data_IF_434408160394
#
_entry.id   IF_434408160394
#
_cell.length_a   1.000
_cell.length_b   1.000
_cell.length_c   1.000
_cell.angle_alpha   90.00
_cell.angle_beta   90.00
_cell.angle_gamma   90.00
#
_symmetry.space_group_name_H-M   'P 1'
#
loop_
_entity.id
_entity.type
_entity.pdbx_description
1 polymer ?
#
# COMPACT_ATOMS: atom_id res chain seq x y z
N UNK A 1 -10.76 -18.76 -18.93
CA UNK A 1 -10.22 -18.40 -18.04
C UNK A 1 -9.53 -19.09 -18.02
N UNK A 2 -7.73 -18.22 -17.56
CA UNK A 2 -6.57 -18.93 -18.08
C UNK A 2 -5.29 -19.25 -17.23
N UNK A 3 -5.63 -17.99 -16.46
CA UNK A 3 -4.32 -17.53 -15.46
C UNK A 3 -4.02 -18.52 -14.00
N UNK A 4 -3.65 -18.23 -13.04
CA UNK A 4 -3.39 -19.09 -11.76
C UNK A 4 -3.67 -18.16 -11.27
N UNK A 5 -2.86 -16.63 -11.31
CA UNK A 5 -2.35 -15.40 -10.81
C UNK A 5 -3.08 -14.74 -11.16
N UNK A 6 -3.49 -13.31 -11.22
CA UNK A 6 -3.14 -11.66 -11.34
C UNK A 6 -2.49 -11.08 -10.09
N UNK A 7 -1.34 -10.25 -10.03
CA UNK A 7 -0.99 -9.46 -8.79
C UNK A 7 -0.56 -8.57 -9.67
N UNK A 8 -1.01 -7.39 -8.72
CA UNK A 8 -1.23 -5.86 -8.87
C UNK A 8 -0.27 -4.88 -7.42
N UNK A 9 1.04 -4.58 -7.88
CA UNK A 9 1.73 -4.41 -6.93
C UNK A 9 1.50 -2.01 -6.96
N UNK A 10 1.39 -1.79 -6.12
CA UNK A 10 0.79 -0.65 -6.23
C UNK A 10 0.23 0.20 -7.70
N UNK A 11 -0.69 -0.43 -7.66
CA UNK A 11 -1.58 -0.34 -8.88
C UNK A 11 -3.37 0.01 -8.73
N UNK A 12 -3.92 -1.18 -8.52
CA UNK A 12 -5.12 -0.98 -7.77
C UNK A 12 -5.79 0.65 -7.11
N UNK A 13 -4.81 1.26 -6.25
CA UNK A 13 -5.45 2.60 -6.25
C UNK A 13 -5.21 3.51 -6.94
N UNK A 14 -4.74 2.97 -8.59
CA UNK A 14 -4.72 4.12 -9.45
C UNK A 14 -5.62 3.84 -10.52
N UNK A 15 -6.48 2.61 -10.52
CA UNK A 15 -7.53 2.39 -11.41
C UNK A 15 -8.33 3.46 -11.81
N UNK A 16 -9.11 3.57 -12.87
CA UNK A 16 -10.47 4.96 -12.59
C UNK A 16 -11.55 4.08 -12.11
N UNK A 17 -11.84 2.94 -12.69
CA UNK A 17 -13.09 1.69 -12.08
C UNK A 17 -12.66 0.20 -11.59
N UNK A 18 -12.45 0.30 -10.09
CA UNK A 18 -12.04 -0.35 -9.49
C UNK A 18 -12.91 -2.04 -9.45
N UNK A 19 -13.91 -1.89 -9.56
CA UNK A 19 -15.22 -2.51 -9.98
C UNK A 19 -14.97 -3.32 -11.41
N UNK A 20 -15.03 -2.71 -12.56
CA UNK A 20 -14.82 -3.18 -14.14
C UNK A 20 -13.05 -3.59 -13.52
N UNK A 21 -12.13 -3.03 -12.92
CA UNK A 21 -10.75 -4.08 -12.98
C UNK A 21 -11.57 -5.61 -12.41
N UNK A 22 -11.96 -5.49 -11.18
CA UNK A 22 -11.93 -6.23 -10.54
C UNK A 22 -12.89 -7.56 -11.49
N UNK A 23 -13.92 -6.88 -11.95
CA UNK A 23 -14.42 -7.57 -12.73
C UNK A 23 -13.76 -8.23 -14.14
N UNK A 24 -12.53 -7.76 -14.62
CA UNK A 24 -11.57 -8.17 -15.51
C UNK A 24 -10.58 -9.32 -15.27
N UNK A 25 -10.71 -8.96 -13.67
CA UNK A 25 -9.25 -10.06 -13.15
C UNK A 25 -10.20 -11.36 -13.05
N UNK A 26 -11.10 -11.06 -12.74
CA UNK A 26 -11.95 -12.43 -12.45
C UNK A 26 -12.41 -13.26 -13.77
N UNK A 27 -12.74 -12.51 -14.98
CA UNK A 27 -13.00 -13.17 -16.08
C UNK A 27 -11.93 -14.06 -16.57
N UNK A 28 -10.33 -13.08 -16.29
CA UNK A 28 -8.99 -14.53 -16.71
C UNK A 28 -8.43 -14.82 -15.73
N UNK A 29 -8.75 -14.97 -14.70
CA UNK A 29 -8.51 -15.89 -13.72
C UNK A 29 -9.67 -17.57 -13.67
N UNK A 30 -8.56 -18.60 -13.39
CA UNK A 30 -9.24 -19.74 -13.42
C UNK A 30 -9.82 -19.86 -12.24
N UNK A 31 -11.16 -20.72 -12.29
CA UNK A 31 -11.94 -20.94 -10.65
C UNK A 31 -11.15 -21.29 -9.49
N UNK A 32 -11.17 -20.62 -8.86
CA UNK A 32 -9.83 -20.92 -7.54
C UNK A 32 -8.19 -20.21 -7.87
N UNK A 33 -8.32 -19.13 -8.91
CA UNK A 33 -6.98 -18.83 -8.87
C UNK A 33 -7.40 -17.38 -8.00
N UNK A 34 -5.40 -16.88 -7.55
CA UNK A 34 -5.57 -16.14 -7.06
C UNK A 34 -5.51 -14.94 -7.35
N UNK A 35 -5.91 -13.96 -6.51
CA UNK A 35 -5.98 -12.40 -7.15
C UNK A 35 -4.50 -11.39 -5.71
N UNK A 36 -3.52 -11.04 -5.84
CA UNK A 36 -3.04 -10.60 -4.97
C UNK A 36 -2.40 -8.77 -5.65
N UNK A 37 -2.81 -8.18 -4.48
CA UNK A 37 -2.50 -6.59 -4.63
C UNK A 37 -1.81 -6.00 -3.59
N UNK A 38 -0.51 -4.84 -3.43
CA UNK A 38 0.00 -3.94 -2.26
C UNK A 38 -0.81 -2.90 -2.78
N UNK A 39 -1.13 -1.74 -2.08
CA UNK A 39 -1.34 -0.85 -1.89
C UNK A 39 -1.56 -0.27 -0.34
N UNK A 40 -1.75 1.26 -0.32
CA UNK A 40 -1.33 1.94 0.93
C UNK A 40 -2.47 1.74 1.52
N UNK A 41 -1.59 1.25 3.48
CA UNK A 41 -2.93 1.06 4.26
C UNK A 41 -2.92 2.30 4.83
N UNK A 42 -4.26 3.08 4.93
CA UNK A 42 -4.85 3.95 5.47
C UNK A 42 -4.76 3.82 7.31
N UNK A 43 -4.62 2.97 7.75
CA UNK A 43 -5.05 1.89 8.81
C UNK A 43 -3.52 1.93 9.77
N UNK A 44 -2.45 1.78 8.62
CA UNK A 44 -0.71 2.06 9.49
C UNK A 44 -0.65 3.14 10.55
N UNK A 45 0.21 2.67 10.95
CA UNK A 45 1.09 3.50 12.31
C UNK A 45 1.59 4.99 11.50
N UNK A 46 2.19 4.67 10.36
CA UNK A 46 2.92 6.07 9.67
C UNK A 46 1.83 6.58 9.39
N UNK A 47 0.32 6.27 8.36
CA UNK A 47 -0.62 7.11 8.32
C UNK A 47 -1.22 7.92 9.35
N UNK A 48 -1.44 7.60 10.15
CA UNK A 48 -1.70 8.31 11.65
C UNK A 48 -0.46 9.44 12.15
N UNK A 49 0.59 8.46 12.00
CA UNK A 49 2.10 9.69 12.43
C UNK A 49 2.02 10.83 11.50
N UNK A 50 2.33 10.60 10.47
CA UNK A 50 2.32 11.32 9.18
C UNK A 50 0.90 12.40 8.98
N UNK A 51 -0.15 12.20 8.80
CA UNK A 51 -1.27 13.08 9.14
C UNK A 51 -1.68 13.37 7.30
N UNK A 52 -1.46 14.20 6.95
CA UNK A 52 -1.57 14.68 5.35
C UNK A 52 -0.55 14.63 4.80
N UNK A 53 0.53 14.67 5.49
CA UNK A 53 1.82 14.20 4.97
C UNK A 53 1.95 13.12 4.71
N UNK A 54 1.11 12.09 4.63
CA UNK A 54 1.56 10.45 4.54
C UNK A 54 1.84 10.38 3.03
N UNK A 55 2.81 9.79 2.36
CA UNK A 55 3.11 9.07 1.09
C UNK A 55 1.76 8.78 0.43
N UNK A 56 1.05 7.36 1.55
CA UNK A 56 0.08 6.79 0.87
C UNK A 56 -1.72 7.73 0.21
N UNK A 57 -1.41 8.85 0.53
CA UNK A 57 -2.49 10.19 0.21
C UNK A 57 -1.96 9.93 -1.31
N UNK A 58 -0.70 10.56 -1.46
CA UNK A 58 -0.19 10.59 -3.11
C UNK A 58 -1.36 11.54 -3.98
N UNK A 59 -2.05 12.34 -3.52
CA UNK A 59 -3.26 12.71 -4.39
C UNK A 59 -2.24 13.90 -5.64
N UNK A 60 -2.99 14.12 -6.56
CA UNK A 60 -3.97 12.81 -7.49
C UNK A 60 -3.96 11.82 -8.23
N UNK A 61 -2.30 10.75 -7.63
CA UNK A 61 -2.16 10.03 -8.17
C UNK A 61 -3.16 9.13 -7.80
N UNK A 62 -2.88 8.43 -6.47
CA UNK A 62 -4.61 7.82 -5.90
C UNK A 62 -5.44 8.10 -6.10
N UNK A 63 -6.15 7.47 -6.86
CA UNK A 63 -7.81 7.77 -7.57
C UNK A 63 -8.64 7.19 -6.22
N UNK A 64 -8.12 6.28 -5.52
CA UNK A 64 -8.83 5.25 -4.41
C UNK A 64 -7.98 5.01 -3.02
N UNK A 65 -8.44 5.09 -2.25
CA UNK A 65 -8.39 5.02 -0.54
C UNK A 65 -8.70 3.80 0.09
N UNK A 66 -8.25 2.38 0.08
CA UNK A 66 -8.99 1.28 0.41
C UNK A 66 -8.29 1.09 2.12
N UNK A 67 -8.95 1.24 3.14
CA UNK A 67 -8.63 0.29 4.11
C UNK A 67 -9.00 -1.21 4.03
N UNK A 68 -8.58 -2.17 4.61
CA UNK A 68 -8.99 -3.42 4.75
C UNK A 68 -10.02 -4.11 4.52
N UNK A 69 -11.31 -3.66 5.36
CA UNK A 69 -12.33 -3.88 5.16
C UNK A 69 -13.27 -3.35 3.81
N UNK A 70 -12.73 -1.92 3.02
CA UNK A 70 -13.36 -1.59 2.35
C UNK A 70 -12.76 -2.67 0.69
N UNK A 71 -11.47 -3.13 1.17
CA UNK A 71 -11.14 -3.87 -0.11
C UNK A 71 -11.72 -5.10 -0.19
N UNK A 72 -11.85 -5.79 1.17
CA UNK A 72 -12.87 -6.84 1.66
C UNK A 72 -14.15 -7.27 1.24
N UNK A 73 -14.87 -5.69 0.68
CA UNK A 73 -16.05 -5.68 0.74
C UNK A 73 -16.09 -5.21 -0.85
N UNK A 74 -15.27 -5.03 -1.81
CA UNK A 74 -15.13 -4.90 -2.95
C UNK A 74 -14.71 -6.15 -3.49
N UNK A 75 -14.26 -7.17 -3.50
CA UNK A 75 -13.25 -8.28 -3.59
C UNK A 75 -15.14 -8.99 -3.57
N UNK A 76 -15.66 -9.11 -1.86
CA UNK A 76 -16.81 -10.03 -1.88
C UNK A 76 -18.07 -9.88 -3.23
N UNK A 77 -18.13 -8.72 -3.05
CA UNK A 77 -18.96 -7.75 -4.70
C UNK A 77 -18.54 -8.54 -6.18
N UNK A 78 -17.34 -8.57 -6.59
CA UNK A 78 -16.28 -9.04 -6.85
C UNK A 78 -16.66 -10.53 -7.24
N UNK A 79 -17.17 -11.24 -6.17
CA UNK A 79 -17.01 -12.99 -6.52
C UNK A 79 -15.73 -13.28 -5.94
N UNK A 80 -14.87 -12.70 -5.26
CA UNK A 80 -13.41 -13.27 -4.44
C UNK A 80 -14.08 -13.45 -2.83
N UNK A 81 -13.17 -14.56 -2.56
CA UNK A 81 -12.77 -14.58 -1.08
C UNK A 81 -11.74 -13.99 -0.59
N UNK A 82 -11.79 -13.51 0.48
CA UNK A 82 -10.50 -12.68 0.83
C UNK A 82 -9.89 -14.10 1.90
N UNK A 83 -8.55 -14.14 1.46
CA UNK A 83 -7.73 -14.72 2.49
C UNK A 83 -6.80 -14.25 3.35
N UNK A 84 -6.49 -13.40 2.98
CA UNK A 84 -5.60 -12.85 3.80
C UNK A 84 -5.06 -10.97 4.17
N UNK A 85 -4.87 -10.33 4.74
CA UNK A 85 -4.58 -8.78 4.60
C UNK A 85 -2.89 -9.31 5.36
N UNK A 86 -1.99 -8.79 4.72
CA UNK A 86 -0.63 -8.41 5.34
C UNK A 86 -0.10 -7.48 5.20
N UNK A 87 0.76 -7.05 5.71
CA UNK A 87 1.28 -5.37 6.12
C UNK A 87 2.63 -6.11 6.44
N UNK A 88 3.64 -6.19 5.25
CA UNK A 88 4.61 -6.20 5.49
C UNK A 88 6.00 -5.76 4.57
N UNK A 89 5.12 -4.71 4.23
CA UNK A 89 5.55 -3.55 2.57
C UNK A 89 5.51 -2.42 3.22
N UNK A 90 6.37 -1.46 2.87
CA UNK A 90 6.43 -0.18 3.64
C UNK A 90 7.21 0.13 4.52
N UNK A 91 8.56 0.00 4.26
CA UNK A 91 9.97 0.74 4.79
C UNK A 91 10.30 1.86 4.50
N UNK A 92 11.75 2.25 4.94
CA UNK A 92 12.29 3.50 5.14
C UNK A 92 11.75 4.30 3.83
N UNK A 93 11.55 4.13 2.98
CA UNK A 93 11.50 4.52 1.74
C UNK A 93 10.29 5.07 1.98
N UNK A 94 9.00 4.71 2.00
CA UNK A 94 7.98 5.49 2.05
C UNK A 94 7.57 6.51 3.50
N UNK A 95 8.31 6.22 4.71
CA UNK A 95 8.31 7.12 5.83
C UNK A 95 9.28 8.18 5.31
N UNK A 96 10.57 8.48 4.33
CA UNK A 96 11.27 9.56 3.55
C UNK A 96 10.61 10.14 2.68
N UNK A 97 10.09 9.42 1.97
CA UNK A 97 9.06 10.74 1.05
C UNK A 97 7.64 11.03 1.65
N UNK A 98 7.02 10.59 2.78
CA UNK A 98 6.15 11.37 3.72
C UNK A 98 6.90 12.27 4.39
N UNK A 99 8.15 12.16 4.74
CA UNK A 99 9.29 13.27 5.66
C UNK A 99 9.61 14.23 4.83
N UNK A 100 9.44 14.05 3.01
CA UNK A 100 10.09 15.34 2.03
C UNK A 100 8.74 15.73 2.29
N UNK A 101 7.61 15.39 1.84
CA UNK A 101 6.24 16.12 1.88
C UNK A 101 5.61 16.33 3.55
N UNK A 102 5.97 16.32 4.39
CA UNK A 102 5.97 17.01 5.33
C UNK A 102 6.59 17.99 5.53
N UNK A 103 8.45 18.23 4.54
CA UNK A 103 9.19 19.42 4.62
C UNK A 103 8.58 20.39 3.83
N UNK A 104 8.20 20.18 2.88
CA UNK A 104 7.14 20.77 1.24
C UNK A 104 6.34 21.70 2.23
N UNK A 105 4.83 20.93 2.91
CA UNK A 105 4.18 21.50 3.72
C UNK A 105 4.65 22.33 4.72
N UNK A 106 5.79 22.29 5.72
CA UNK A 106 6.53 23.62 6.32
C UNK A 106 7.55 24.38 5.59
N UNK A 107 7.52 24.51 3.98
CA UNK A 107 8.30 25.08 3.52
C UNK A 107 9.69 25.29 3.89
N UNK A 108 10.06 24.26 4.10
CA UNK A 108 11.40 23.98 4.09
C UNK A 108 12.11 24.27 2.52
N UNK A 109 13.12 24.78 2.88
CA UNK A 109 13.89 25.28 1.64
C UNK A 109 14.55 24.24 0.83
N UNK A 110 14.26 23.70 -0.29
CA UNK A 110 14.75 22.52 -1.22
C UNK A 110 16.01 22.42 -0.58
N UNK A 111 17.59 23.14 -0.72
CA UNK A 111 18.51 22.88 -0.87
C UNK A 111 18.67 22.63 0.95
N UNK A 112 18.01 23.02 2.09
CA UNK A 112 18.13 22.69 3.35
C UNK A 112 17.49 21.35 3.60
N UNK A 113 16.57 20.65 2.51
CA UNK A 113 16.02 19.27 2.96
C UNK A 113 16.90 18.36 2.16
N UNK A 114 17.32 18.83 1.53
CA UNK A 114 18.37 17.59 0.55
C UNK A 114 19.43 17.52 0.98
N UNK A 115 20.32 18.69 1.55
CA UNK A 115 21.57 18.77 2.57
C UNK A 115 21.20 17.58 3.80
N UNK A 116 20.07 17.58 4.24
CA UNK A 116 19.67 17.09 5.73
C UNK A 116 19.01 15.35 5.62
N UNK A 117 18.52 15.20 4.10
CA UNK A 117 17.99 13.83 4.00
C UNK A 117 18.88 13.01 3.59
N UNK A 118 19.87 13.46 3.26
CA UNK A 118 21.19 12.92 2.72
C UNK A 118 21.57 11.39 3.70
N UNK A 119 21.92 12.00 4.91
CA UNK A 119 21.79 11.36 6.23
C UNK A 119 20.86 9.80 6.65
N UNK A 120 19.65 10.47 5.61
CA UNK A 120 18.32 9.34 6.17
C UNK A 120 18.73 8.27 5.29
N UNK A 121 19.52 8.42 4.44
CA UNK A 121 19.27 7.21 2.93
C UNK A 121 21.03 6.46 3.57
N UNK A 122 21.97 6.46 4.35
CA UNK A 122 22.88 6.05 4.80
C UNK A 122 22.26 4.41 5.79
N UNK A 123 23.29 3.34 5.27
CA UNK A 123 23.36 2.11 5.86
C UNK A 123 22.50 2.14 7.46
N UNK A 124 23.65 2.94 8.19
CA UNK A 124 23.05 2.84 9.62
C UNK A 124 21.95 3.46 9.69
N UNK A 125 21.39 4.59 9.46
CA UNK A 125 20.09 4.50 9.79
C UNK A 125 18.87 3.64 9.15
N UNK A 126 19.32 3.03 8.10
CA UNK A 126 18.43 1.85 7.65
C UNK A 126 18.52 1.12 8.28
N UNK A 127 19.84 0.45 9.30
CA UNK A 127 19.64 -0.99 9.97
C UNK A 127 19.33 0.02 11.53
N UNK A 128 19.31 1.35 11.76
CA UNK A 128 18.77 1.89 13.15
C UNK A 128 17.42 1.83 13.14
N UNK A 129 16.35 2.08 12.04
CA UNK A 129 15.23 2.16 11.49
C UNK A 129 14.69 0.59 11.59
N UNK A 130 15.10 -0.52 11.19
CA UNK A 130 14.49 -1.63 11.44
C UNK A 130 13.69 -2.18 12.67
N UNK A 131 13.98 -1.78 13.92
CA UNK A 131 12.96 -2.36 14.36
C UNK A 131 11.77 -1.57 15.03
N UNK A 132 11.71 -0.57 13.87
CA UNK A 132 10.77 0.58 14.20
C UNK A 132 9.43 -0.22 12.90
N UNK A 133 9.84 -0.70 11.69
CA UNK A 133 9.34 -1.61 10.81
C UNK A 133 8.78 -3.11 11.36
N UNK A 134 10.11 -3.76 12.17
CA UNK A 134 9.29 -4.96 12.73
C UNK A 134 8.35 -4.83 13.02
N UNK A 135 8.34 -3.95 14.65
CA UNK A 135 7.39 -3.40 15.55
C UNK A 135 6.11 -3.40 14.29
N UNK A 136 5.92 -2.67 13.48
CA UNK A 136 4.98 -2.31 12.69
C UNK A 136 4.36 -3.83 11.61
N UNK A 137 5.42 -4.38 11.53
CA UNK A 137 4.90 -5.45 10.56
C UNK A 137 4.33 -6.79 11.76
N UNK A 138 5.01 -6.98 12.88
CA UNK A 138 4.04 -7.35 14.03
C UNK A 138 2.76 -7.28 14.29
N UNK A 139 2.33 -5.92 13.88
CA UNK A 139 1.04 -5.59 14.29
C UNK A 139 -0.12 -5.75 13.23
N UNK A 140 0.51 -5.69 12.48
CA UNK A 140 0.20 -5.68 11.05
C UNK A 140 -0.30 -4.45 10.26
N UNK A 141 0.66 -3.05 10.92
CA UNK A 141 0.42 -1.94 10.83
C UNK A 141 1.23 -1.38 10.44
N UNK A 142 2.13 -1.87 8.87
CA UNK A 142 2.97 -0.96 8.04
C UNK A 142 2.22 0.18 7.25
N UNK A 143 3.19 0.88 6.48
CA UNK A 143 2.55 1.62 5.22
C UNK A 143 1.65 1.27 4.29
N UNK A 144 1.84 -0.35 3.88
CA UNK A 144 1.44 -0.60 2.56
C UNK A 144 0.87 -2.63 3.28
N UNK A 145 -0.53 -2.59 3.27
CA UNK A 145 -0.75 -3.91 2.84
C UNK A 145 -1.14 -4.29 1.36
N UNK A 146 -0.80 -5.56 1.71
CA UNK A 146 -1.29 -6.55 0.98
C UNK A 146 -1.90 -7.58 0.63
N UNK A 147 -3.44 -7.86 -0.18
CA UNK A 147 -4.63 -8.10 0.01
C UNK A 147 -4.36 -9.91 -0.70
N UNK A 148 -4.66 -11.04 -0.51
CA UNK A 148 -4.69 -12.07 -0.92
C UNK A 148 -6.26 -12.79 -0.82
N UNK A 149 -6.44 -13.08 -2.27
CA UNK A 149 -7.71 -13.52 -2.58
C UNK A 149 -8.16 -14.40 -3.45
N UNK A 150 -8.75 -15.37 -3.22
CA UNK A 150 -9.65 -16.58 -4.15
C UNK A 150 -10.43 -16.09 -4.72
N UNK A 151 -10.99 -15.92 -6.10
CA UNK A 151 -11.52 -16.59 -6.96
C UNK A 151 -12.29 -17.29 -6.58
N UNK A 152 -13.80 -17.24 -6.30
CA UNK A 152 -14.90 -18.35 -5.70
C UNK A 152 -14.69 -18.91 -6.99
N UNK A 153 -14.92 -20.34 -6.63
CA UNK A 153 -15.41 -21.58 -7.51
C UNK A 153 -16.68 -22.30 -7.24
N UNK A 154 -18.14 -20.99 -7.68
CA UNK A 154 -19.02 -21.33 -8.00
C UNK A 154 -19.91 -22.47 -8.71
#
# INVERSE_FOLDING_TARGET
NAFDLVALWDVFEHVLDPKATLAEIARVLRPGGLFVASLPNPTGFEAKWFGSDWLGWDRPRHLHIFTPQVMENYLRDAGFGLTSVESFNGRLGVTLMSLEFRAKARQVPEAVWQRRSQWLYTLPLRLATLPIYKLAEAFNKTSIMTVFAHLRAD
#
